data_IF_503096856995
#
_entry.id   IF_503096856995
#
_cell.length_a   1.000
_cell.length_b   1.000
_cell.length_c   1.000
_cell.angle_alpha   90.00
_cell.angle_beta   90.00
_cell.angle_gamma   90.00
#
_symmetry.space_group_name_H-M   'P 1'
#
loop_
_entity.id
_entity.type
_entity.pdbx_description
1 polymer ?
#
# COMPACT_ATOMS: atom_id res chain seq x y z
N UNK A 1 -18.61 15.98 26.85
CA UNK A 1 -17.91 16.25 25.74
C UNK A 1 -16.56 16.89 26.52
N UNK A 2 -15.96 16.43 26.88
CA UNK A 2 -14.61 17.24 27.36
C UNK A 2 -13.25 17.35 26.71
N UNK A 3 -13.73 19.21 26.28
CA UNK A 3 -12.43 20.25 25.62
C UNK A 3 -11.51 19.90 27.13
N UNK A 4 -10.80 18.42 26.49
CA UNK A 4 -9.42 18.72 27.02
C UNK A 4 -8.47 19.97 26.45
N UNK A 5 -8.05 20.53 27.46
CA UNK A 5 -7.56 22.14 27.50
C UNK A 5 -6.36 21.81 26.61
N UNK A 6 -6.35 22.93 25.50
CA UNK A 6 -5.00 23.29 24.48
C UNK A 6 -3.92 22.45 24.99
N UNK A 7 -3.43 22.96 26.53
CA UNK A 7 -1.92 22.82 27.28
C UNK A 7 -2.12 21.14 27.23
N UNK A 8 -3.40 21.18 27.78
CA UNK A 8 -2.83 19.14 28.22
C UNK A 8 -2.93 18.71 27.27
N UNK A 9 -3.34 18.59 25.70
CA UNK A 9 -2.78 17.99 24.61
C UNK A 9 -1.74 18.17 24.01
N UNK A 10 -1.30 19.64 24.25
CA UNK A 10 0.20 19.96 23.44
C UNK A 10 1.22 19.42 24.79
N UNK A 11 0.90 19.19 25.90
CA UNK A 11 1.72 18.65 26.68
C UNK A 11 1.86 16.87 26.85
N UNK A 12 0.80 16.10 26.30
CA UNK A 12 0.81 15.05 26.73
C UNK A 12 1.31 14.56 24.69
N UNK A 13 0.94 15.60 23.75
CA UNK A 13 1.89 15.07 22.71
C UNK A 13 3.12 15.35 22.70
N UNK A 14 3.75 16.27 23.63
CA UNK A 14 5.68 16.82 23.74
C UNK A 14 5.78 15.39 24.78
N UNK A 15 4.94 14.96 25.85
CA UNK A 15 6.02 14.34 26.52
C UNK A 15 6.02 12.83 26.38
N UNK A 16 4.38 12.27 26.14
CA UNK A 16 3.70 11.22 25.88
C UNK A 16 4.51 10.61 25.22
N UNK A 17 4.62 11.46 23.97
CA UNK A 17 5.28 10.99 22.33
C UNK A 17 6.56 10.18 22.62
N UNK A 18 7.50 10.32 23.42
CA UNK A 18 8.72 10.22 23.35
C UNK A 18 8.90 8.97 23.78
N UNK A 19 8.46 8.75 24.74
CA UNK A 19 8.33 7.19 25.01
C UNK A 19 7.79 5.98 24.23
N UNK A 20 6.34 6.49 23.59
CA UNK A 20 5.98 5.53 22.63
C UNK A 20 6.92 5.45 21.46
N UNK A 21 7.37 6.66 21.03
CA UNK A 21 8.45 6.43 19.75
C UNK A 21 9.36 5.23 20.50
N UNK A 22 9.90 5.49 21.19
CA UNK A 22 11.49 4.10 21.27
C UNK A 22 10.54 2.90 21.72
N UNK A 23 9.78 2.82 22.65
CA UNK A 23 8.41 1.15 22.63
C UNK A 23 8.69 1.14 21.31
N UNK A 24 7.78 1.94 20.23
CA UNK A 24 7.62 1.09 19.17
C UNK A 24 8.96 1.23 17.93
N UNK A 25 9.76 1.66 17.84
CA UNK A 25 10.87 1.32 17.25
C UNK A 25 11.62 0.33 17.72
N UNK A 26 11.76 0.29 19.29
CA UNK A 26 11.95 -1.39 19.69
C UNK A 26 11.62 -2.41 19.02
N UNK A 27 9.90 -2.67 19.17
CA UNK A 27 9.20 -3.31 18.22
C UNK A 27 9.32 -3.73 16.52
N UNK A 28 9.39 -2.36 16.28
CA UNK A 28 9.65 -2.74 14.97
C UNK A 28 10.95 -3.16 14.55
N UNK A 29 11.87 -2.41 14.85
CA UNK A 29 13.60 -3.25 14.89
C UNK A 29 13.85 -4.67 15.03
N UNK A 30 12.77 -5.18 16.31
CA UNK A 30 12.99 -6.75 16.49
C UNK A 30 12.38 -7.30 15.36
N UNK A 31 11.09 -6.73 15.02
CA UNK A 31 10.82 -7.65 13.63
C UNK A 31 11.17 -7.45 12.35
N UNK A 32 11.84 -6.19 12.34
CA UNK A 32 12.88 -6.35 11.04
C UNK A 32 14.06 -6.92 10.87
N UNK A 33 14.14 -7.69 12.09
CA UNK A 33 15.75 -8.63 12.30
C UNK A 33 14.74 -9.78 12.20
N UNK A 34 13.06 -9.82 12.64
CA UNK A 34 13.37 -11.60 12.25
C UNK A 34 12.48 -11.69 10.99
N UNK A 35 12.68 -10.66 10.73
CA UNK A 35 11.72 -10.58 9.28
C UNK A 35 13.26 -10.97 7.70
N UNK A 36 14.51 -10.00 8.27
CA UNK A 36 15.70 -10.53 7.42
C UNK A 36 16.46 -10.43 8.05
N UNK A 37 17.51 -11.30 8.36
CA UNK A 37 18.32 -11.31 9.31
C UNK A 37 19.51 -10.37 8.85
N UNK A 38 20.24 -10.48 7.85
CA UNK A 38 21.47 -9.54 7.32
C UNK A 38 20.92 -8.09 6.84
N UNK A 39 19.70 -7.97 5.82
CA UNK A 39 19.50 -6.50 5.50
C UNK A 39 19.03 -5.84 6.51
N UNK A 40 17.91 -6.13 7.45
CA UNK A 40 17.55 -5.91 8.82
C UNK A 40 18.58 -5.34 9.34
N UNK A 41 19.68 -5.80 9.61
CA UNK A 41 20.53 -5.10 10.37
C UNK A 41 21.08 -3.49 10.45
N UNK A 42 21.12 -3.30 8.93
CA UNK A 42 21.65 -2.01 8.56
C UNK A 42 20.24 -1.20 8.21
N UNK A 43 18.87 -1.85 8.21
CA UNK A 43 17.89 -1.09 8.12
C UNK A 43 17.64 -0.62 9.40
N UNK A 44 17.84 -1.61 10.52
CA UNK A 44 17.64 -1.10 12.08
C UNK A 44 18.74 -0.30 12.43
N UNK A 45 20.16 0.10 11.88
CA UNK A 45 20.79 0.76 12.36
C UNK A 45 20.20 2.34 12.06
N UNK A 46 20.32 2.52 10.46
CA UNK A 46 19.24 4.07 10.16
C UNK A 46 18.19 3.84 10.93
N UNK A 47 17.66 3.56 11.05
CA UNK A 47 15.94 3.96 11.61
C UNK A 47 16.51 3.77 13.32
N UNK A 48 17.29 3.48 13.94
CA UNK A 48 18.00 4.16 15.11
C UNK A 48 18.93 5.07 15.01
N UNK A 49 19.60 5.82 13.89
CA UNK A 49 20.31 6.80 13.72
C UNK A 49 18.66 7.71 13.57
N UNK A 50 17.95 7.37 13.04
CA UNK A 50 16.95 8.19 13.01
C UNK A 50 16.05 8.63 13.94
N UNK A 51 16.07 8.03 14.83
CA UNK A 51 14.79 8.01 16.20
C UNK A 51 15.84 8.56 17.08
N UNK A 52 17.76 8.38 17.25
CA UNK A 52 18.48 9.39 18.40
C UNK A 52 18.33 10.96 17.68
N UNK A 53 18.47 10.78 16.20
CA UNK A 53 17.97 12.39 15.87
C UNK A 53 16.80 13.45 16.34
N UNK A 54 15.85 12.26 15.96
CA UNK A 54 14.65 12.57 15.99
C UNK A 54 14.50 13.11 17.76
N UNK A 55 14.85 11.99 18.69
CA UNK A 55 14.60 12.67 20.08
C UNK A 55 15.52 13.31 20.42
N UNK A 56 17.03 13.75 20.12
CA UNK A 56 17.46 15.44 19.89
C UNK A 56 16.71 16.06 19.88
N UNK A 57 16.14 16.24 18.57
CA UNK A 57 15.17 17.30 18.19
C UNK A 57 13.69 17.69 19.03
N UNK A 58 13.91 16.50 19.43
CA UNK A 58 12.41 16.27 20.40
C UNK A 58 13.10 17.75 21.73
N UNK A 59 13.58 17.17 22.37
CA UNK A 59 14.37 17.61 23.57
C UNK A 59 14.82 19.26 23.51
N UNK A 60 15.32 19.71 22.24
CA UNK A 60 15.70 20.41 21.90
C UNK A 60 14.41 21.37 21.84
N UNK A 61 12.91 20.65 21.56
CA UNK A 61 11.90 21.81 20.98
C UNK A 61 11.26 21.72 22.66
N UNK A 62 11.30 20.80 23.56
CA UNK A 62 10.91 20.94 25.09
C UNK A 62 11.08 22.13 25.49
N UNK A 63 12.43 22.38 25.58
CA UNK A 63 12.89 23.75 26.57
C UNK A 63 12.97 25.00 25.44
N UNK A 64 11.95 25.49 25.00
CA UNK A 64 11.82 26.47 23.82
C UNK A 64 13.59 27.24 23.79
N UNK A 65 14.31 27.05 22.69
CA UNK A 65 15.43 26.72 22.58
C UNK A 65 15.95 28.41 22.27
N UNK A 66 16.58 28.96 23.39
CA UNK A 66 16.90 30.41 23.80
C UNK A 66 18.37 31.20 23.47
N UNK A 67 19.30 29.77 22.86
CA UNK A 67 20.85 29.52 22.47
C UNK A 67 20.38 29.15 20.87
N UNK A 68 21.18 29.76 20.04
CA UNK A 68 21.01 29.88 18.46
C UNK A 68 21.53 28.56 18.23
N UNK A 69 23.02 27.91 18.94
CA UNK A 69 23.33 26.53 18.40
C UNK A 69 22.02 25.23 18.56
N UNK A 70 21.40 25.67 19.84
CA UNK A 70 20.57 24.49 20.26
C UNK A 70 19.31 24.37 19.16
N UNK A 71 18.84 25.88 19.01
CA UNK A 71 17.76 25.96 17.41
C UNK A 71 18.07 25.08 16.49
N UNK A 72 19.51 25.82 16.22
CA UNK A 72 20.40 24.77 14.94
C UNK A 72 20.52 23.47 15.37
N UNK A 73 20.64 22.75 15.87
CA UNK A 73 21.17 21.20 16.08
C UNK A 73 19.69 20.63 16.14
N UNK A 74 18.26 21.10 16.83
CA UNK A 74 17.41 20.77 16.89
C UNK A 74 16.88 20.42 15.88
N UNK A 75 17.26 21.70 14.68
CA UNK A 75 16.16 21.31 13.32
C UNK A 75 16.81 20.59 12.64
N UNK A 76 17.74 20.46 12.72
CA UNK A 76 19.28 19.63 11.48
C UNK A 76 18.94 18.48 11.90
N UNK A 77 18.47 18.17 13.09
CA UNK A 77 18.43 16.86 13.73
C UNK A 77 16.91 16.17 13.46
N UNK A 78 16.17 17.05 13.20
CA UNK A 78 14.76 16.56 12.59
C UNK A 78 14.88 16.61 11.04
N UNK A 79 15.86 17.08 10.16
CA UNK A 79 15.70 16.98 8.60
C UNK A 79 16.68 15.47 8.55
N UNK A 80 17.52 15.42 9.15
CA UNK A 80 18.77 14.29 9.17
C UNK A 80 17.80 12.79 9.07
N UNK A 81 16.81 12.94 10.38
CA UNK A 81 15.80 12.03 11.16
C UNK A 81 14.91 11.36 10.33
N UNK A 82 14.18 12.37 9.21
CA UNK A 82 13.74 11.99 8.17
C UNK A 82 14.52 11.60 7.07
N UNK A 83 15.57 11.77 6.57
CA UNK A 83 15.94 11.50 5.43
C UNK A 83 16.88 10.23 6.16
N UNK A 84 17.05 9.57 7.04
CA UNK A 84 17.70 8.32 7.68
C UNK A 84 16.36 7.37 7.61
N UNK A 85 15.00 7.67 8.08
CA UNK A 85 14.08 7.13 7.85
C UNK A 85 13.20 6.97 6.14
N UNK A 86 13.66 7.61 5.38
CA UNK A 86 14.18 7.49 4.08
C UNK A 86 14.93 6.81 3.74
N UNK A 87 16.40 6.60 4.35
CA UNK A 87 16.15 5.41 3.58
C UNK A 87 16.59 3.96 4.05
N UNK A 88 16.50 3.85 5.17
CA UNK A 88 15.71 3.06 6.23
C UNK A 88 14.33 1.88 5.41
N UNK A 89 13.06 3.35 5.25
CA UNK A 89 12.12 2.13 4.28
C UNK A 89 12.72 1.99 3.37
N UNK A 90 13.42 3.19 1.97
CA UNK A 90 13.66 2.55 0.70
C UNK A 90 14.37 1.49 0.66
N UNK A 91 15.00 1.14 1.81
CA UNK A 91 16.00 0.00 2.00
C UNK A 91 15.16 -1.55 1.96
N UNK A 92 14.41 -1.46 3.17
CA UNK A 92 13.46 -2.47 3.76
C UNK A 92 12.57 -2.57 2.51
N UNK A 93 11.55 -1.08 1.92
CA UNK A 93 10.39 -1.91 0.98
C UNK A 93 11.21 -2.09 -0.83
N UNK A 94 12.40 -2.17 -0.80
CA UNK A 94 12.89 -2.45 -2.19
C UNK A 94 13.94 -3.55 -2.00
N UNK A 95 14.34 -3.61 -1.10
CA UNK A 95 15.12 -4.90 -0.62
C UNK A 95 16.57 -4.99 -1.19
N UNK A 96 17.46 -3.64 -0.98
CA UNK A 96 18.77 -3.12 -1.62
C UNK A 96 19.84 -3.62 -0.71
N UNK A 97 20.82 -3.11 -0.73
CA UNK A 97 21.86 -3.63 0.34
C UNK A 97 23.03 -1.78 -0.11
N UNK A 98 22.02 -0.70 -0.22
CA UNK A 98 23.05 0.31 -0.19
C UNK A 98 23.16 0.89 1.42
N UNK A 99 24.49 0.97 1.16
CA UNK A 99 25.40 1.63 2.35
C UNK A 99 25.59 3.03 2.42
N UNK A 100 25.94 3.72 0.98
CA UNK A 100 26.20 4.89 0.36
C UNK A 100 25.72 5.63 0.80
N UNK A 101 25.56 5.75 2.01
CA UNK A 101 24.55 7.61 2.25
C UNK A 101 25.33 8.66 2.07
N UNK A 102 26.66 8.96 2.32
CA UNK A 102 27.13 10.12 2.12
C UNK A 102 27.72 10.32 0.74
N UNK A 103 27.28 9.51 -0.48
CA UNK A 103 27.34 10.06 -1.95
C UNK A 103 25.86 10.30 -2.65
N UNK A 104 25.09 9.95 -1.57
CA UNK A 104 23.24 9.97 -1.80
C UNK A 104 23.01 11.76 -2.41
N UNK A 105 22.61 11.91 -3.51
CA UNK A 105 22.22 13.27 -3.77
C UNK A 105 21.27 13.86 -2.59
N UNK A 106 20.96 13.13 -2.35
CA UNK A 106 19.91 13.59 -1.13
C UNK A 106 20.19 14.30 -0.02
N UNK A 107 21.46 13.57 0.76
CA UNK A 107 21.58 13.83 1.47
C UNK A 107 22.93 14.64 1.53
N UNK A 108 23.85 14.57 0.08
CA UNK A 108 24.70 15.69 -0.22
C UNK A 108 23.56 17.27 -0.28
N UNK A 109 22.64 17.02 -0.73
CA UNK A 109 21.96 18.46 -1.09
C UNK A 109 21.03 18.65 0.25
N UNK A 110 20.48 17.62 1.38
CA UNK A 110 20.37 18.59 2.74
C UNK A 110 21.32 19.04 3.68
N UNK A 111 22.45 18.49 3.46
CA UNK A 111 23.97 18.74 3.87
C UNK A 111 23.86 20.52 3.46
N UNK A 112 24.17 20.44 2.61
CA UNK A 112 24.70 22.43 1.85
C UNK A 112 23.35 22.94 2.07
N UNK A 113 21.44 22.66 2.26
CA UNK A 113 20.69 22.99 2.76
C UNK A 113 20.94 23.54 4.70
N UNK A 114 21.45 22.89 4.93
CA UNK A 114 21.58 22.71 6.21
C UNK A 114 22.45 23.60 6.83
N UNK A 115 23.89 23.71 5.71
CA UNK A 115 24.32 25.12 5.88
C UNK A 115 24.32 26.33 5.71
N UNK A 116 23.69 25.85 4.78
CA UNK A 116 22.93 27.41 4.12
C UNK A 116 22.10 27.52 5.52
N UNK A 117 21.32 27.42 5.80
CA UNK A 117 20.04 27.83 7.00
C UNK A 117 21.27 27.72 8.39
N UNK A 118 22.09 27.49 8.35
CA UNK A 118 22.89 27.35 10.12
C UNK A 118 23.32 29.32 9.35
N UNK A 119 24.06 29.70 8.42
CA UNK A 119 24.53 31.00 8.36
C UNK A 119 23.49 31.97 8.66
N UNK A 120 22.19 31.85 8.12
CA UNK A 120 20.70 32.67 8.10
C UNK A 120 20.83 32.66 9.55
N UNK A 121 20.19 31.60 9.98
CA UNK A 121 20.06 31.41 11.74
C UNK A 121 21.12 32.15 12.37
N UNK A 122 22.68 32.01 12.59
CA UNK A 122 23.62 32.94 12.47
C UNK A 122 23.53 34.36 12.78
N UNK A 123 22.63 34.87 11.66
CA UNK A 123 22.82 36.02 10.98
C UNK A 123 21.24 36.60 12.10
N UNK A 124 20.39 35.99 12.22
CA UNK A 124 19.31 36.44 12.92
C UNK A 124 19.63 35.09 14.70
N UNK A 125 20.26 35.66 15.34
CA UNK A 125 20.85 35.00 16.56
C UNK A 125 19.91 35.72 17.12
N UNK A 126 19.57 36.88 17.47
CA UNK A 126 18.63 37.30 18.58
C UNK A 126 16.96 37.23 18.11
N UNK A 127 16.39 36.52 17.10
CA UNK A 127 15.06 36.21 16.73
C UNK A 127 15.19 34.90 16.02
N UNK A 128 15.07 33.76 17.33
CA UNK A 128 14.78 32.76 16.93
C UNK A 128 13.34 32.07 16.95
N UNK A 129 12.38 32.70 16.95
CA UNK A 129 11.19 32.39 17.28
C UNK A 129 10.89 31.48 16.28
N UNK A 130 9.99 30.66 16.40
CA UNK A 130 9.33 29.69 15.66
C UNK A 130 8.39 30.38 14.47
N UNK A 131 7.63 29.99 13.69
CA UNK A 131 6.80 30.50 12.34
C UNK A 131 5.69 29.93 13.12
N UNK A 132 5.77 29.49 13.59
CA UNK A 132 4.18 28.24 14.63
C UNK A 132 3.82 29.19 15.91
N UNK A 133 4.67 30.03 16.44
CA UNK A 133 4.25 30.77 17.44
C UNK A 133 3.51 32.21 16.77
N UNK A 134 2.74 32.62 17.63
CA UNK A 134 1.62 33.98 17.48
C UNK A 134 2.39 35.23 17.21
N UNK A 135 3.17 35.00 18.33
CA UNK A 135 4.07 36.43 18.78
C UNK A 135 5.61 36.26 17.95
N UNK A 136 5.52 36.88 16.85
CA UNK A 136 7.30 37.10 16.00
C UNK A 136 7.50 38.85 16.40
N UNK A 137 8.47 38.77 16.71
CA UNK A 137 8.47 40.52 17.09
C UNK A 137 8.82 41.35 16.31
N UNK A 138 9.79 40.79 15.21
CA UNK A 138 10.04 41.22 14.47
C UNK A 138 10.65 40.50 12.81
N UNK A 139 9.46 40.33 11.67
CA UNK A 139 9.45 39.25 10.91
C UNK A 139 10.66 39.70 9.99
N UNK A 140 11.85 39.27 9.80
CA UNK A 140 12.77 39.66 8.40
C UNK A 140 12.88 38.92 7.06
N UNK A 141 13.18 39.42 5.80
CA UNK A 141 13.43 38.74 4.76
C UNK A 141 14.26 37.20 5.22
N UNK A 142 15.52 37.21 5.79
CA UNK A 142 16.21 36.30 6.66
C UNK A 142 15.00 35.22 7.23
N UNK A 143 14.39 35.75 8.17
CA UNK A 143 13.11 34.91 8.95
C UNK A 143 12.41 34.44 8.00
N UNK A 144 12.04 34.85 6.82
CA UNK A 144 10.79 34.00 6.28
C UNK A 144 11.96 32.94 4.97
N UNK A 145 13.60 33.32 4.58
CA UNK A 145 13.91 32.51 3.93
C UNK A 145 14.17 31.67 4.55
N UNK A 146 14.61 31.41 5.77
CA UNK A 146 14.94 30.55 6.91
C UNK A 146 13.97 29.35 7.20
N UNK A 147 12.68 29.77 7.53
CA UNK A 147 11.33 29.32 7.99
C UNK A 147 11.14 28.48 6.20
N UNK A 148 11.36 29.13 5.43
CA UNK A 148 10.90 28.23 4.13
C UNK A 148 11.88 26.85 3.70
N UNK A 149 13.01 27.26 3.76
CA UNK A 149 14.20 25.97 4.28
C UNK A 149 14.42 25.23 5.27
N UNK A 150 13.38 25.33 6.19
CA UNK A 150 13.22 24.64 7.21
C UNK A 150 11.84 23.28 7.24
N UNK A 151 10.96 24.38 6.16
CA UNK A 151 9.86 23.50 5.87
C UNK A 151 9.59 22.61 4.79
N UNK A 152 10.61 23.27 3.70
CA UNK A 152 10.74 22.55 2.11
C UNK A 152 11.65 21.48 2.02
N UNK A 153 12.47 20.98 2.95
CA UNK A 153 13.47 19.89 2.85
C UNK A 153 12.39 18.96 3.75
N UNK A 154 11.71 19.02 4.77
CA UNK A 154 10.62 18.32 5.37
C UNK A 154 9.22 17.81 4.82
N UNK A 155 9.11 18.55 3.95
CA UNK A 155 7.64 18.68 2.57
C UNK A 155 8.13 17.43 2.12
N UNK A 156 9.34 17.98 1.21
CA UNK A 156 9.82 16.98 -0.12
C UNK A 156 10.30 15.78 0.65
N UNK A 157 10.76 15.62 1.58
CA UNK A 157 11.40 14.21 2.04
C UNK A 157 10.14 13.23 2.88
N UNK A 158 8.69 14.00 3.29
CA UNK A 158 7.97 13.18 3.94
C UNK A 158 7.35 12.84 2.38
N UNK A 159 7.19 13.70 0.95
CA UNK A 159 6.76 13.44 -0.11
C UNK A 159 7.16 12.38 -1.06
N UNK A 160 8.29 11.84 -0.57
CA UNK A 160 8.95 10.96 -0.68
C UNK A 160 8.76 9.63 -0.19
N UNK A 161 8.79 9.82 0.73
CA UNK A 161 8.45 8.77 1.89
C UNK A 161 6.84 8.05 1.25
N UNK A 162 6.07 9.13 1.28
CA UNK A 162 4.77 8.44 0.60
C UNK A 162 4.40 7.71 -0.34
N UNK A 163 5.36 8.59 -1.65
CA UNK A 163 5.47 7.59 -2.89
C UNK A 163 6.02 6.32 -2.44
N UNK A 164 7.43 6.46 -2.18
CA UNK A 164 7.97 4.88 -1.30
C UNK A 164 6.58 3.95 -1.14
N UNK A 165 5.60 3.97 -0.21
CA UNK A 165 4.89 3.02 0.23
C UNK A 165 3.73 3.14 -0.81
N UNK A 166 3.05 4.58 -1.59
CA UNK A 166 2.54 4.60 -2.51
C UNK A 166 2.54 3.07 -3.83
N UNK A 167 4.01 3.01 -4.35
CA UNK A 167 4.24 2.42 -5.00
C UNK A 167 4.75 1.05 -4.41
N UNK A 168 5.19 0.78 -3.40
CA UNK A 168 5.57 -0.69 -2.83
C UNK A 168 3.43 -0.85 -3.01
N UNK A 169 2.50 -0.46 -2.12
CA UNK A 169 1.26 -1.31 -2.21
C UNK A 169 0.63 -1.42 -3.37
N UNK A 170 0.83 -0.55 -4.48
CA UNK A 170 0.77 -0.67 -6.01
C UNK A 170 1.22 -1.75 -6.66
N UNK A 171 2.79 -2.18 -6.33
CA UNK A 171 3.42 -3.39 -7.08
C UNK A 171 3.47 -4.53 -6.28
N UNK A 172 3.28 -4.84 -5.01
CA UNK A 172 3.42 -5.81 -4.54
C UNK A 172 2.21 -6.60 -4.39
N UNK A 173 2.25 -7.78 -3.87
CA UNK A 173 1.18 -8.49 -4.07
C UNK A 173 1.40 -9.02 -2.30
N UNK A 174 0.71 -7.97 -1.48
CA UNK A 174 0.70 -7.76 -0.33
C UNK A 174 -0.29 -8.78 0.44
N UNK A 175 -0.08 -9.51 1.32
CA UNK A 175 -0.87 -10.11 2.46
C UNK A 175 -1.59 -8.37 2.36
N UNK A 176 -3.28 -9.48 2.92
CA UNK A 176 -3.94 -8.05 3.69
C UNK A 176 -3.49 -7.37 5.07
N UNK A 177 -3.04 -8.44 5.96
CA UNK A 177 -2.34 -7.46 7.04
C UNK A 177 -1.34 -6.73 6.81
N UNK A 178 -0.65 -6.96 6.04
CA UNK A 178 0.77 -6.00 5.10
C UNK A 178 0.32 -4.87 4.68
N UNK A 179 -0.85 -5.04 3.77
CA UNK A 179 -1.26 -4.35 3.22
C UNK A 179 -1.98 -2.75 3.87
N UNK A 180 -2.62 -3.44 5.19
CA UNK A 180 -3.62 -2.55 5.92
C UNK A 180 -2.77 -1.47 6.72
N UNK A 181 -1.35 -2.85 6.68
CA UNK A 181 -0.12 -1.73 7.70
C UNK A 181 0.35 -0.70 6.49
N UNK A 182 0.85 -0.99 5.55
CA UNK A 182 1.08 0.52 4.71
C UNK A 182 0.74 1.36 4.88
N UNK A 183 -0.77 1.34 4.29
CA UNK A 183 -1.66 2.15 4.33
C UNK A 183 -2.10 3.04 5.07
N UNK A 184 -1.71 2.53 7.34
CA UNK A 184 -1.48 3.19 7.72
C UNK A 184 -0.41 4.11 7.71
N UNK A 185 0.80 3.48 7.29
CA UNK A 185 2.15 4.64 7.33
C UNK A 185 1.61 5.56 5.84
N UNK A 186 0.98 5.32 4.90
CA UNK A 186 1.07 6.00 3.83
C UNK A 186 0.32 7.25 3.81
N UNK A 187 -1.27 6.55 4.75
CA UNK A 187 -1.74 7.96 5.54
C UNK A 187 -0.92 9.19 6.67
N UNK A 188 -0.20 8.26 7.44
CA UNK A 188 0.36 9.30 8.02
C UNK A 188 1.57 10.39 7.27
N UNK A 189 2.23 9.64 6.47
CA UNK A 189 3.18 10.53 5.53
C UNK A 189 2.09 11.52 4.87
N UNK A 190 1.08 11.11 4.05
CA UNK A 190 0.17 11.98 3.61
C UNK A 190 -0.13 13.23 4.24
N UNK A 191 -0.53 12.83 5.34
CA UNK A 191 -0.94 13.80 6.27
C UNK A 191 -0.09 14.74 6.84
N UNK A 192 0.99 14.56 6.98
CA UNK A 192 2.10 15.46 7.39
C UNK A 192 2.77 16.17 6.04
N UNK A 193 2.67 15.18 5.03
CA UNK A 193 3.02 16.53 3.72
C UNK A 193 1.56 17.59 3.71
N UNK A 194 0.61 17.32 3.70
CA UNK A 194 -0.31 18.45 4.05
C UNK A 194 -0.06 19.09 4.91
N UNK A 195 -0.15 18.74 6.09
CA UNK A 195 0.74 19.29 7.08
C UNK A 195 1.56 20.53 6.97
N UNK A 196 2.78 19.81 5.96
CA UNK A 196 3.99 20.90 5.83
C UNK A 196 3.46 22.10 4.50
N UNK A 197 2.56 21.12 3.75
CA UNK A 197 2.22 22.63 2.97
C UNK A 197 1.47 23.74 3.40
N UNK A 198 0.44 23.18 4.69
CA UNK A 198 -0.22 24.49 5.51
C UNK A 198 0.68 25.12 5.76
N UNK A 199 2.05 24.60 6.39
CA UNK A 199 2.77 25.82 6.70
C UNK A 199 3.81 26.44 5.63
N UNK A 200 3.88 26.02 4.93
CA UNK A 200 4.56 26.33 3.75
C UNK A 200 3.66 27.36 3.02
N UNK A 201 2.31 27.02 2.93
CA UNK A 201 1.60 28.22 2.25
C UNK A 201 1.49 29.22 3.30
N UNK A 202 1.44 29.33 4.71
CA UNK A 202 1.61 30.23 5.18
C UNK A 202 2.57 32.01 5.05
N UNK A 203 3.79 31.42 4.38
CA UNK A 203 4.71 31.89 4.38
C UNK A 203 4.19 33.34 2.90
N UNK A 204 3.79 32.58 2.19
CA UNK A 204 3.71 33.71 0.85
C UNK A 204 2.24 34.29 1.44
N UNK A 205 1.32 33.89 2.18
CA UNK A 205 0.05 34.34 2.43
C UNK A 205 0.80 35.45 3.59
N UNK A 206 1.51 35.22 4.44
CA UNK A 206 2.55 36.28 5.64
C UNK A 206 3.40 37.79 4.60
N UNK A 207 3.52 37.65 3.75
CA UNK A 207 4.45 38.38 2.71
C UNK A 207 3.13 39.49 1.87
N UNK A 208 2.21 38.93 1.46
CA UNK A 208 1.66 39.53 0.55
C UNK A 208 -0.06 39.19 1.29
N UNK A 209 -0.23 38.99 2.25
CA UNK A 209 -1.90 39.07 2.81
C UNK A 209 -1.96 39.45 4.62
N UNK A 210 -0.90 39.80 4.92
CA UNK A 210 -0.19 39.68 6.19
C UNK A 210 -1.09 38.38 7.08
N UNK A 211 -0.57 38.91 8.14
CA UNK A 211 -0.57 37.57 9.34
C UNK A 211 -1.79 37.07 9.38
N UNK A 212 -2.61 37.58 8.92
CA UNK A 212 -4.26 36.93 9.17
C UNK A 212 -4.89 35.41 9.28
N UNK A 213 -4.25 34.93 7.89
CA UNK A 213 -4.01 33.80 7.89
C UNK A 213 -3.52 32.78 8.45
N UNK A 214 -2.27 33.18 9.58
CA UNK A 214 -1.14 32.52 10.10
C UNK A 214 -1.73 31.58 11.00
N UNK A 215 -2.62 31.94 11.77
CA UNK A 215 -2.69 31.19 13.10
C UNK A 215 -4.13 29.44 12.55
N UNK A 216 -5.04 30.37 11.75
CA UNK A 216 -5.53 29.50 11.26
C UNK A 216 -4.94 28.03 10.19
N UNK A 217 -3.90 28.33 10.07
CA UNK A 217 -3.03 27.07 9.17
C UNK A 217 -1.88 26.58 9.98
N UNK A 218 -1.69 27.35 11.22
CA UNK A 218 -0.64 27.07 12.30
C UNK A 218 -1.97 25.64 13.15
N UNK A 219 -2.75 26.60 12.82
CA UNK A 219 -3.93 25.54 13.60
C UNK A 219 -4.08 23.88 13.43
N UNK A 220 -3.98 23.51 11.91
CA UNK A 220 -4.22 22.48 10.73
C UNK A 220 -3.20 22.08 11.30
N UNK A 221 -1.65 22.33 11.50
CA UNK A 221 -0.94 21.71 11.52
C UNK A 221 -0.58 21.02 12.91
N UNK A 222 -0.89 21.80 14.05
CA UNK A 222 -1.01 21.30 15.67
C UNK A 222 -1.91 20.25 15.89
N UNK A 223 -3.64 20.24 15.41
CA UNK A 223 -4.21 18.81 15.52
C UNK A 223 -4.03 18.11 14.61
N UNK A 224 -3.00 18.30 13.16
CA UNK A 224 -2.81 17.09 12.24
C UNK A 224 -1.41 16.68 12.75
N UNK A 225 -0.76 17.05 13.92
CA UNK A 225 0.29 16.24 14.56
C UNK A 225 0.40 14.96 15.09
N UNK A 226 -0.82 14.75 16.12
CA UNK A 226 -1.33 13.80 17.47
C UNK A 226 -1.81 12.86 15.85
N UNK A 227 -2.69 12.72 14.82
CA UNK A 227 -3.21 12.27 14.13
C UNK A 227 -2.03 11.36 13.18
N UNK A 228 -1.26 12.43 12.55
CA UNK A 228 0.00 12.00 11.93
C UNK A 228 0.35 10.48 12.70
N UNK A 229 0.88 10.93 13.64
CA UNK A 229 1.96 10.18 14.76
C UNK A 229 0.74 9.12 15.12
N UNK A 230 -0.70 9.08 15.45
CA UNK A 230 -1.27 7.70 15.29
C UNK A 230 -1.07 6.79 14.47
N UNK A 231 -1.12 7.02 13.10
CA UNK A 231 -1.40 6.70 11.82
C UNK A 231 0.19 5.80 11.73
N UNK A 232 1.07 6.49 12.34
CA UNK A 232 2.65 6.53 11.83
C UNK A 232 2.57 5.10 13.19
N UNK A 233 2.59 5.24 14.47
CA UNK A 233 2.84 4.82 15.15
C UNK A 233 1.84 2.94 15.49
N UNK A 234 0.27 3.42 14.87
CA UNK A 234 -0.25 1.94 14.04
C UNK A 234 0.30 1.04 13.07
N UNK A 235 0.80 2.23 12.07
CA UNK A 235 1.44 1.52 10.99
C UNK A 235 3.05 0.52 11.52
N UNK A 236 3.94 1.55 12.51
CA UNK A 236 5.11 0.55 13.00
C UNK A 236 4.91 0.02 13.71
N UNK A 237 4.63 0.23 15.37
CA UNK A 237 4.20 -0.70 15.88
C UNK A 237 3.64 -1.52 16.59
N UNK A 238 2.11 -1.48 16.01
CA UNK A 238 0.84 -2.55 16.65
C UNK A 238 1.81 -3.90 16.10
N UNK A 239 0.93 -4.70 16.97
CA UNK A 239 1.58 -6.23 16.65
C UNK A 239 0.95 -6.72 15.43
N UNK A 240 1.36 -7.66 14.53
CA UNK A 240 0.83 -8.23 13.42
C UNK A 240 -0.34 -9.28 13.74
N UNK A 241 -0.50 -9.45 14.76
CA UNK A 241 -1.78 -10.23 15.28
C UNK A 241 -3.42 -9.72 15.66
N UNK A 242 -2.86 -8.29 15.59
CA UNK A 242 -3.81 -7.33 15.77
C UNK A 242 -4.47 -7.03 14.23
N UNK A 243 -3.41 -6.64 13.47
CA UNK A 243 -3.45 -6.72 12.35
C UNK A 243 -4.21 -7.92 11.01
N UNK A 244 -3.84 -8.63 11.56
CA UNK A 244 -4.48 -10.44 11.23
C UNK A 244 -5.85 -10.37 11.23
N UNK A 245 -6.12 -9.82 13.05
CA UNK A 245 -7.61 -10.17 13.40
C UNK A 245 -8.37 -8.99 12.57
N UNK A 246 -7.76 -7.89 12.47
CA UNK A 246 -8.52 -6.60 11.41
C UNK A 246 -9.01 -7.33 9.82
N UNK A 247 -8.01 -7.69 9.88
CA UNK A 247 -7.90 -8.43 8.13
C UNK A 247 -8.29 -9.46 7.75
N UNK A 248 -8.56 -9.97 9.06
CA UNK A 248 -9.42 -11.53 8.64
C UNK A 248 -10.37 -11.25 7.96
N UNK A 249 -11.55 -10.72 8.35
CA UNK A 249 -12.49 -10.99 7.20
C UNK A 249 -12.10 -10.47 5.59
N UNK A 250 -11.57 -10.17 6.05
CA UNK A 250 -10.74 -10.03 3.78
C UNK A 250 -10.27 -10.82 2.89
N UNK A 251 -9.12 -11.42 4.46
CA UNK A 251 -8.41 -12.42 4.16
C UNK A 251 -8.96 -13.66 4.15
N UNK A 252 -10.34 -14.13 4.73
CA UNK A 252 -11.63 -14.87 4.86
C UNK A 252 -11.78 -14.99 3.56
N UNK A 253 -12.45 -13.97 3.19
CA UNK A 253 -13.22 -13.26 1.86
C UNK A 253 -12.37 -14.11 0.39
N UNK A 254 -10.90 -13.22 0.57
CA UNK A 254 -10.28 -13.44 -0.84
C UNK A 254 -10.09 -15.40 -0.85
N UNK A 255 -9.73 -15.63 0.46
CA UNK A 255 -9.59 -17.14 0.53
C UNK A 255 -10.76 -18.10 -0.41
N UNK A 256 -11.75 -17.60 -0.03
CA UNK A 256 -13.35 -18.15 -0.09
C UNK A 256 -13.47 -17.74 -1.70
N UNK A 257 -13.22 -16.56 -2.08
CA UNK A 257 -13.56 -16.36 -3.57
C UNK A 257 -12.44 -16.80 -3.97
N UNK A 258 -11.07 -17.24 -3.91
CA UNK A 258 -10.05 -17.91 -4.56
C UNK A 258 -10.30 -19.41 -4.35
N UNK A 259 -10.92 -20.53 -3.90
CA UNK A 259 -11.58 -21.40 -3.81
C UNK A 259 -13.01 -21.71 -4.67
N UNK A 260 -13.82 -20.24 -4.65
CA UNK A 260 -14.98 -20.38 -5.66
C UNK A 260 -13.86 -20.48 -7.26
N UNK A 261 -13.52 -19.21 -7.32
CA UNK A 261 -12.65 -19.69 -8.43
C UNK A 261 -11.90 -21.08 -9.05
N UNK A 262 -11.41 -21.31 -8.35
CA UNK A 262 -10.39 -22.13 -8.33
C UNK A 262 -11.17 -23.82 -9.04
N UNK A 263 -13.07 -23.78 -8.50
CA UNK A 263 -13.93 -24.78 -8.67
C UNK A 263 -13.83 -24.49 -9.91
N UNK A 264 -14.43 -23.19 -10.30
CA UNK A 264 -14.93 -22.87 -11.65
C UNK A 264 -14.14 -23.00 -13.06
N UNK A 265 -12.66 -23.08 -12.37
CA UNK A 265 -11.57 -23.78 -13.49
C UNK A 265 -11.74 -24.82 -13.63
N UNK A 266 -11.96 -26.04 -12.61
CA UNK A 266 -11.98 -27.35 -13.02
C UNK A 266 -13.36 -28.01 -13.48
N UNK A 267 -14.15 -27.19 -13.27
CA UNK A 267 -15.43 -27.73 -13.94
C UNK A 267 -15.40 -26.94 -15.23
N UNK A 268 -14.75 -25.99 -15.73
CA UNK A 268 -14.46 -25.58 -17.42
C UNK A 268 -13.35 -26.74 -17.50
N UNK A 269 -12.36 -27.09 -16.93
CA UNK A 269 -11.40 -28.18 -17.28
C UNK A 269 -12.03 -29.35 -18.11
N UNK A 270 -13.02 -29.75 -16.66
CA UNK A 270 -13.48 -31.11 -16.50
C UNK A 270 -14.41 -30.97 -17.92
N UNK A 271 -15.35 -30.03 -18.22
CA UNK A 271 -16.02 -29.54 -19.60
C UNK A 271 -15.93 -30.20 -20.80
N UNK A 272 -14.34 -29.81 -21.36
CA UNK A 272 -13.96 -29.00 -22.08
C UNK A 272 -12.98 -31.06 -22.18
N UNK A 273 -12.78 -31.46 -20.94
CA UNK A 273 -12.39 -33.53 -21.18
C UNK A 273 -13.48 -34.39 -21.42
N UNK A 274 -14.80 -33.82 -21.28
CA UNK A 274 -15.81 -34.13 -21.65
C UNK A 274 -15.87 -34.77 -23.06
N UNK A 275 -15.91 -33.26 -23.79
CA UNK A 275 -15.78 -33.16 -25.02
C UNK A 275 -14.90 -33.64 -25.78
N UNK A 276 -13.13 -33.83 -25.25
CA UNK A 276 -12.28 -34.15 -26.07
C UNK A 276 -11.82 -34.85 -24.83
N UNK A 277 -12.25 -36.59 -24.90
CA UNK A 277 -11.60 -37.47 -24.04
C UNK A 277 -10.27 -37.86 -24.01
N UNK A 278 -9.31 -37.46 -25.77
CA UNK A 278 -8.11 -37.36 -26.03
C UNK A 278 -7.36 -36.74 -24.91
N UNK A 279 -7.63 -35.41 -24.56
CA UNK A 279 -7.41 -34.64 -24.10
C UNK A 279 -7.09 -34.94 -22.34
N UNK A 280 -7.62 -35.62 -21.92
CA UNK A 280 -7.94 -36.02 -20.53
C UNK A 280 -6.21 -36.07 -19.60
N UNK A 281 -5.81 -35.25 -19.47
CA UNK A 281 -4.47 -35.00 -18.61
C UNK A 281 -4.60 -36.24 -17.60
N UNK A 282 -3.91 -37.22 -17.28
CA UNK A 282 -4.52 -38.13 -16.55
C UNK A 282 -4.71 -38.03 -15.33
N UNK A 283 -5.54 -37.87 -14.98
CA UNK A 283 -6.19 -37.83 -13.35
C UNK A 283 -5.88 -38.91 -12.51
N UNK A 284 -4.78 -40.12 -13.56
CA UNK A 284 -4.07 -41.22 -12.44
C UNK A 284 -2.93 -40.77 -11.78
N UNK A 285 -2.19 -39.14 -11.35
CA UNK A 285 -2.47 -39.11 -10.13
C UNK A 285 -3.58 -39.60 -9.10
N UNK A 286 -2.93 -40.59 -8.55
CA UNK A 286 -4.82 -41.06 -7.51
C UNK A 286 -4.90 -39.63 -6.73
N UNK A 287 -6.11 -39.05 -6.50
CA UNK A 287 -6.99 -38.76 -5.15
C UNK A 287 -5.89 -39.10 -4.18
N UNK A 288 -4.65 -38.44 -3.93
CA UNK A 288 -3.75 -38.26 -2.56
C UNK A 288 -4.85 -37.27 -2.31
N UNK A 289 -5.52 -36.92 -1.22
CA UNK A 289 -6.21 -35.86 -0.98
C UNK A 289 -5.44 -34.55 -0.63
N UNK A 290 -4.42 -34.57 -1.19
CA UNK A 290 -3.29 -33.16 -0.86
C UNK A 290 -3.15 -32.80 -2.45
N UNK A 291 -3.62 -33.60 -2.96
CA UNK A 291 -2.76 -32.82 -4.58
C UNK A 291 -3.63 -31.75 -5.31
N UNK A 292 -3.33 -30.28 -4.58
CA UNK A 292 -3.78 -29.65 -5.58
C UNK A 292 -3.50 -29.01 -6.86
N UNK A 293 -3.99 -29.05 -8.05
CA UNK A 293 -2.96 -28.42 -9.38
C UNK A 293 -2.67 -27.76 -9.33
N UNK A 294 -1.77 -26.51 -9.49
CA UNK A 294 -1.83 -25.62 -9.79
C UNK A 294 -2.60 -25.18 -10.83
N UNK A 295 -3.30 -23.91 -10.43
CA UNK A 295 -3.65 -22.17 -11.50
C UNK A 295 -3.40 -22.67 -12.99
N UNK A 296 -2.01 -22.52 -13.03
CA UNK A 296 -1.22 -22.55 -14.50
C UNK A 296 -1.41 -23.54 -15.33
N UNK A 297 -1.64 -24.88 -14.61
CA UNK A 297 -1.91 -26.06 -15.33
C UNK A 297 -3.43 -26.49 -15.58
N UNK A 298 -3.99 -26.30 -14.77
CA UNK A 298 -5.53 -25.70 -14.92
C UNK A 298 -5.62 -25.09 -16.81
N UNK A 299 -5.28 -23.54 -16.31
CA UNK A 299 -5.61 -22.92 -17.51
C UNK A 299 -5.12 -23.65 -18.79
N UNK A 300 -3.65 -24.10 -18.72
CA UNK A 300 -2.66 -24.64 -19.72
C UNK A 300 -3.56 -25.46 -20.60
N UNK A 301 -4.45 -26.98 -19.64
CA UNK A 301 -5.44 -27.75 -20.20
C UNK A 301 -6.34 -27.19 -20.97
N UNK A 302 -7.13 -26.21 -20.37
CA UNK A 302 -8.20 -25.13 -20.64
C UNK A 302 -8.02 -24.58 -22.04
N UNK A 303 -7.23 -24.03 -22.04
CA UNK A 303 -6.22 -23.31 -23.36
C UNK A 303 -5.88 -24.59 -24.81
N UNK A 304 -5.82 -25.68 -23.86
CA UNK A 304 -5.80 -26.33 -25.65
C UNK A 304 -7.17 -26.98 -25.67
N UNK A 305 -7.94 -27.06 -25.01
CA UNK A 305 -9.07 -27.73 -25.13
C UNK A 305 -9.85 -26.68 -25.94
N UNK A 306 -9.66 -25.37 -25.19
CA UNK A 306 -10.11 -24.47 -26.11
C UNK A 306 -9.85 -24.19 -27.71
N UNK A 307 -8.60 -24.31 -27.94
CA UNK A 307 -8.29 -24.55 -29.19
C UNK A 307 -9.00 -25.30 -30.11
N UNK A 308 -9.13 -26.45 -29.97
CA UNK A 308 -9.57 -28.03 -30.68
C UNK A 308 -11.22 -27.57 -30.24
N UNK A 309 -11.97 -27.13 -29.13
CA UNK A 309 -13.48 -26.83 -29.54
C UNK A 309 -14.26 -25.98 -30.22
N UNK A 310 -12.96 -24.42 -30.31
CA UNK A 310 -13.48 -22.93 -30.61
C UNK A 310 -12.82 -23.50 -32.25
N UNK A 311 -11.69 -24.47 -32.68
CA UNK A 311 -11.81 -24.18 -34.01
C UNK A 311 -13.10 -25.01 -35.26
N UNK A 312 -13.83 -25.54 -34.51
CA UNK A 312 -15.12 -25.76 -34.82
C UNK A 312 -16.51 -24.41 -35.24
N UNK A 313 -15.82 -23.11 -34.28
CA UNK A 313 -16.92 -22.25 -33.98
C UNK A 313 -16.07 -20.59 -35.43
N UNK A 314 -16.89 -20.43 -36.29
CA UNK A 314 -16.49 -19.35 -36.59
C UNK A 314 -16.19 -17.94 -35.59
N UNK A 315 -15.40 -17.96 -34.73
CA UNK A 315 -15.06 -16.82 -33.82
C UNK A 315 -13.82 -15.86 -33.64
N UNK A 316 -13.93 -14.52 -34.50
CA UNK A 316 -12.97 -13.69 -34.48
C UNK A 316 -12.60 -12.93 -33.33
N UNK A 317 -13.25 -12.83 -32.44
CA UNK A 317 -12.74 -12.43 -31.35
C UNK A 317 -12.93 -13.36 -29.88
N UNK A 318 -12.36 -13.25 -28.69
CA UNK A 318 -12.38 -14.08 -27.40
C UNK A 318 -13.81 -13.54 -27.05
N UNK A 319 -15.03 -14.08 -26.70
CA UNK A 319 -15.63 -13.91 -26.21
C UNK A 319 -16.84 -14.54 -25.63
N UNK A 320 -16.45 -14.89 -24.00
CA UNK A 320 -17.02 -15.86 -23.07
C UNK A 320 -18.73 -16.34 -22.98
N UNK A 321 -19.32 -15.74 -23.94
CA UNK A 321 -20.38 -15.84 -24.18
C UNK A 321 -20.83 -16.53 -25.16
N UNK A 322 -20.61 -16.85 -25.94
CA UNK A 322 -20.68 -17.86 -27.32
C UNK A 322 -19.85 -19.01 -27.25
N UNK A 323 -18.28 -18.81 -26.17
CA UNK A 323 -17.77 -20.14 -26.09
C UNK A 323 -18.86 -20.65 -25.12
N UNK A 324 -19.40 -20.14 -23.80
CA UNK A 324 -19.93 -20.87 -23.00
C UNK A 324 -21.24 -21.61 -23.67
N UNK A 325 -21.86 -20.88 -24.60
CA UNK A 325 -23.29 -21.06 -25.29
C UNK A 325 -23.39 -22.35 -26.32
N UNK A 326 -21.68 -22.65 -26.97
CA UNK A 326 -21.20 -23.33 -27.51
C UNK A 326 -20.66 -24.85 -26.78
N UNK A 327 -20.09 -24.49 -26.05
CA UNK A 327 -20.03 -26.04 -24.64
C UNK A 327 -20.69 -26.65 -24.53
N UNK A 328 -21.95 -25.38 -24.20
CA UNK A 328 -23.16 -25.82 -23.42
C UNK A 328 -23.85 -27.01 -24.73
N UNK A 329 -24.26 -26.59 -25.55
CA UNK A 329 -24.46 -27.11 -26.74
C UNK A 329 -23.88 -28.64 -27.06
N UNK A 330 -22.63 -28.38 -27.09
CA UNK A 330 -21.73 -29.83 -26.71
C UNK A 330 -22.08 -30.91 -26.02
N UNK A 331 -22.04 -30.08 -25.15
CA UNK A 331 -22.22 -31.14 -23.34
C UNK A 331 -23.81 -31.39 -23.65
N UNK A 332 -24.63 -30.85 -24.13
CA UNK A 332 -26.23 -31.09 -24.05
C UNK A 332 -26.00 -32.14 -25.51
N UNK A 333 -25.39 -31.93 -26.16
CA UNK A 333 -26.05 -32.82 -27.35
C UNK A 333 -24.96 -33.84 -27.26
N UNK A 334 -24.26 -34.03 -26.40
CA UNK A 334 -23.09 -35.26 -26.28
C UNK A 334 -21.87 -35.64 -26.90
N UNK A 335 -21.39 -34.31 -27.72
CA UNK A 335 -20.61 -34.45 -29.10
C UNK A 335 -19.17 -34.26 -28.13
N UNK A 336 -18.62 -35.52 -29.23
CA UNK A 336 -17.17 -35.93 -29.20
C UNK A 336 -16.30 -34.98 -29.81
N UNK A 337 -15.30 -34.50 -29.71
CA UNK A 337 -14.24 -34.00 -30.54
C UNK A 337 -13.16 -34.98 -30.75
N UNK A 338 -12.48 -35.18 -31.78
CA UNK A 338 -11.61 -35.43 -32.04
C UNK A 338 -10.66 -35.00 -32.75
N UNK A 339 -10.98 -34.06 -33.84
CA UNK A 339 -9.82 -33.47 -34.76
C UNK A 339 -10.28 -32.23 -34.38
N UNK A 340 -8.94 -30.97 -34.75
CA UNK A 340 -9.27 -29.67 -35.15
C UNK A 340 -10.42 -29.65 -36.54
N UNK A 341 -10.98 -28.24 -36.09
CA UNK A 341 -12.12 -27.80 -37.17
C UNK A 341 -11.56 -27.00 -38.40
N UNK A 342 -12.25 -26.90 -38.50
CA UNK A 342 -11.86 -25.35 -40.12
C UNK A 342 -11.68 -24.25 -39.74
N UNK A 343 -11.67 -23.83 -38.61
CA UNK A 343 -11.56 -22.33 -38.30
C UNK A 343 -10.13 -21.78 -37.74
N UNK A 344 -9.75 -21.27 -37.82
CA UNK A 344 -8.24 -20.46 -36.63
C UNK A 344 -8.80 -20.01 -35.56
N UNK A 345 -8.78 -20.58 -34.06
CA UNK A 345 -9.39 -20.02 -32.93
C UNK A 345 -8.96 -18.40 -32.51
N UNK A 346 -9.53 -17.72 -31.67
CA UNK A 346 -9.11 -16.37 -31.72
C UNK A 346 -8.50 -16.55 -30.78
N UNK A 347 -7.12 -15.08 -30.53
CA UNK A 347 -6.23 -15.00 -30.46
C UNK A 347 -6.37 -15.55 -28.54
N UNK A 348 -5.25 -15.77 -27.83
CA UNK A 348 -5.72 -15.54 -26.41
C UNK A 348 -5.93 -14.45 -25.72
N UNK A 349 -6.66 -14.41 -24.69
CA UNK A 349 -6.94 -13.32 -23.90
C UNK A 349 -5.87 -12.66 -23.11
N UNK A 350 -5.02 -11.78 -23.02
CA UNK A 350 -4.38 -10.88 -22.17
C UNK A 350 -4.45 -11.59 -20.66
N UNK A 351 -5.79 -11.73 -20.12
CA UNK A 351 -6.04 -12.27 -19.07
C UNK A 351 -6.76 -13.71 -18.94
N UNK A 352 -6.10 -14.81 -18.97
CA UNK A 352 -6.49 -15.76 -19.45
C UNK A 352 -7.73 -16.73 -18.15
N UNK A 353 -7.01 -15.96 -17.22
CA UNK A 353 -7.69 -16.58 -15.60
C UNK A 353 -8.97 -16.38 -15.65
N UNK A 354 -8.70 -14.50 -15.84
CA UNK A 354 -10.07 -13.85 -15.43
C UNK A 354 -11.51 -14.29 -16.72
N UNK A 355 -10.93 -14.55 -17.57
CA UNK A 355 -11.66 -15.08 -19.57
C UNK A 355 -12.21 -16.55 -18.56
N UNK A 356 -11.15 -17.49 -18.47
CA UNK A 356 -11.65 -18.97 -18.05
C UNK A 356 -13.01 -18.49 -17.20
N UNK A 357 -12.72 -17.97 -16.03
CA UNK A 357 -13.41 -17.58 -14.84
C UNK A 357 -15.12 -17.27 -15.23
N UNK A 358 -15.30 -16.19 -16.27
CA UNK A 358 -16.38 -15.60 -16.67
C UNK A 358 -17.30 -17.02 -17.61
N UNK A 359 -16.08 -17.44 -18.34
CA UNK A 359 -16.83 -18.40 -19.44
C UNK A 359 -17.40 -19.99 -18.33
N UNK A 360 -16.73 -20.28 -17.53
CA UNK A 360 -17.20 -20.83 -16.52
C UNK A 360 -18.56 -20.97 -15.83
N UNK A 361 -18.64 -19.20 -15.37
CA UNK A 361 -19.67 -19.09 -14.79
C UNK A 361 -21.23 -18.76 -15.81
N UNK A 362 -20.77 -18.57 -17.07
CA UNK A 362 -21.87 -18.43 -17.91
C UNK A 362 -22.25 -19.91 -18.49
N UNK A 363 -21.28 -21.02 -18.42
CA UNK A 363 -21.74 -22.58 -18.67
C UNK A 363 -22.32 -22.80 -17.54
N UNK A 364 -22.08 -22.77 -16.67
CA UNK A 364 -22.41 -23.32 -15.47
C UNK A 364 -24.21 -22.73 -15.34
N UNK A 365 -23.94 -21.48 -15.15
CA UNK A 365 -25.77 -20.85 -15.33
C UNK A 365 -26.65 -21.02 -16.85
N UNK A 366 -25.86 -21.44 -18.13
CA UNK A 366 -26.90 -22.18 -18.48
C UNK A 366 -26.95 -23.86 -18.53
N UNK A 367 -26.80 -24.34 -17.75
CA UNK A 367 -26.85 -25.54 -17.45
C UNK A 367 -27.75 -25.98 -16.03
N UNK A 368 -27.50 -25.02 -15.03
CA UNK A 368 -28.78 -24.75 -14.30
C UNK A 368 -30.24 -24.18 -14.33
N UNK A 369 -30.16 -23.44 -15.30
CA UNK A 369 -31.08 -22.70 -16.59
C UNK A 369 -31.66 -23.94 -17.09
N UNK A 370 -31.26 -24.63 -17.63
CA UNK A 370 -32.10 -25.73 -18.32
C UNK A 370 -32.23 -27.30 -17.53
N UNK A 371 -31.41 -27.13 -16.36
CA UNK A 371 -32.22 -28.26 -15.30
C UNK A 371 -33.34 -27.79 -14.39
N UNK A 372 -33.61 -26.51 -14.52
CA UNK A 372 -35.02 -25.87 -13.44
C UNK A 372 -35.92 -26.08 -14.59
N UNK A 373 -35.93 -26.08 -16.02
CA UNK A 373 -36.73 -26.27 -17.10
C UNK A 373 -37.15 -27.69 -16.96
N UNK A 374 -36.34 -28.78 -16.99
CA UNK A 374 -36.78 -29.96 -17.05
C UNK A 374 -37.43 -30.33 -15.62
N UNK A 375 -36.86 -29.52 -14.28
CA UNK A 375 -37.52 -30.22 -13.35
C UNK A 375 -39.27 -29.42 -13.68
N UNK A 376 -39.05 -27.86 -13.49
CA UNK A 376 -40.45 -27.45 -14.42
C UNK A 376 -41.43 -28.46 -14.90
N UNK A 377 -40.66 -28.85 -16.01
CA UNK A 377 -41.87 -29.65 -17.10
C UNK A 377 -42.21 -31.06 -16.44
N UNK A 378 -41.79 -31.59 -15.65
CA UNK A 378 -41.77 -33.00 -14.47
C UNK A 378 -42.81 -32.74 -13.46
N UNK A 379 -42.85 -31.30 -13.12
CA UNK A 379 -43.97 -31.05 -12.23
C UNK A 379 -45.30 -31.05 -12.96
N UNK A 380 -45.35 -30.10 -13.88
CA UNK A 380 -46.43 -30.30 -14.74
C UNK A 380 -46.98 -31.20 -15.07
N UNK A 381 -46.60 -32.37 -15.30
CA UNK A 381 -46.95 -33.91 -16.30
C UNK A 381 -46.97 -34.64 -15.25
N UNK A 382 -46.69 -34.25 -14.13
CA UNK A 382 -47.46 -34.43 -12.95
C UNK A 382 -48.52 -34.01 -12.37
N UNK A 383 -48.93 -32.65 -12.62
CA UNK A 383 -50.03 -31.78 -12.11
C UNK A 383 -51.42 -32.24 -13.34
N UNK A 384 -50.71 -32.77 -14.18
CA UNK A 384 -51.76 -32.98 -15.67
C UNK A 384 -51.92 -34.93 -15.51
N UNK A 385 -51.84 -35.50 -14.62
CA UNK A 385 -51.85 -36.92 -14.13
C UNK A 385 -52.61 -36.65 -13.09
#
# INVERSE_FOLDING_TARGET
MIILSLPLTVAIGRYGILPLLVIGASFHARRIYQDNKRLGILVIIKMLLGIGLLLISALTALVKPTIWWVHWIGSTSFHFSILFSYFAIDQYINNKFDLEIIRNRLFIGLVILSLFRIYLEFERRNNLYSFMENEVPSPTFNYYISTLLHYLPALYLNAIIANLYWVNIRKAKLTPSYFIRRLFCLCGFVMATFAFISLTATIPLAIFFTDQYRPYLNNVYHLGKPIILLFLMAGMTFPNRLFKAIAWPIEKFLIWRDREQYKLLIYLMDSYNTIIPSQQYRSRIKRSADYVMPVKRINASIGDGRLLVLSHLALHDPNPQKEAEYIFHLLRDQVVIQTPGSFQPPQSPHDITKYNIKVAKRLKALINANQGILEFHQVSDKVNQ
#
